data_IF_728649943704
#
_entry.id   IF_728649943704
#
_cell.length_a   1.000
_cell.length_b   1.000
_cell.length_c   1.000
_cell.angle_alpha   90.00
_cell.angle_beta   90.00
_cell.angle_gamma   90.00
#
_symmetry.space_group_name_H-M   'P 1'
#
loop_
_entity.id
_entity.type
_entity.pdbx_description
1 polymer ?
#
# COMPACT_ATOMS: atom_id res chain seq x y z
N UNK A 1 12.06 6.14 -10.29
CA UNK A 1 13.08 5.07 -11.14
C UNK A 1 11.61 3.52 -10.66
N UNK A 2 11.61 2.90 -11.60
CA UNK A 2 10.94 2.24 -11.86
C UNK A 2 11.39 0.84 -12.35
N UNK A 3 11.22 -0.73 -12.28
CA UNK A 3 11.28 -1.89 -12.48
C UNK A 3 10.37 -2.57 -13.76
N UNK A 4 10.95 -2.31 -15.12
CA UNK A 4 9.88 -2.60 -16.29
C UNK A 4 10.52 -3.89 -16.43
N UNK A 5 9.01 -4.40 -16.88
CA UNK A 5 8.93 -5.40 -17.57
C UNK A 5 8.51 -5.69 -18.67
N UNK A 6 9.57 -6.24 -19.56
CA UNK A 6 8.28 -6.56 -21.16
C UNK A 6 8.42 -7.85 -21.36
N UNK A 7 6.50 -8.05 -21.32
CA UNK A 7 5.68 -9.29 -22.03
C UNK A 7 6.16 -9.70 -23.80
N UNK A 8 6.71 -10.82 -23.74
CA UNK A 8 7.23 -11.53 -25.08
C UNK A 8 7.01 -12.76 -24.87
N UNK A 9 6.27 -12.91 -26.45
CA UNK A 9 5.59 -13.70 -27.02
C UNK A 9 6.96 -15.11 -27.19
N UNK A 10 6.30 -16.27 -26.72
CA UNK A 10 7.68 -16.89 -26.80
C UNK A 10 7.79 -17.84 -28.01
N UNK A 11 8.70 -18.39 -28.47
CA UNK A 11 8.93 -18.81 -29.83
C UNK A 11 8.20 -19.84 -30.64
N UNK A 12 7.48 -20.57 -29.71
CA UNK A 12 6.19 -21.56 -30.03
C UNK A 12 4.94 -20.68 -30.21
N UNK A 13 4.91 -19.89 -29.81
CA UNK A 13 3.35 -19.28 -29.11
C UNK A 13 3.04 -18.15 -30.68
N UNK A 14 1.71 -17.58 -31.10
CA UNK A 14 1.35 -16.79 -31.49
C UNK A 14 1.27 -15.61 -30.76
N UNK A 15 1.05 -14.62 -30.97
CA UNK A 15 1.37 -13.36 -30.39
C UNK A 15 -0.45 -12.89 -29.94
N UNK A 16 -0.80 -12.51 -28.96
CA UNK A 16 -2.26 -12.35 -28.72
C UNK A 16 -2.19 -10.74 -29.48
N UNK A 17 -3.38 -10.80 -30.45
CA UNK A 17 -4.00 -9.54 -30.56
C UNK A 17 -4.15 -8.33 -29.73
N UNK A 18 -3.93 -7.20 -29.83
CA UNK A 18 -4.12 -5.57 -29.07
C UNK A 18 -5.28 -5.72 -28.03
N UNK A 19 -6.18 -5.92 -29.29
CA UNK A 19 -7.40 -5.82 -28.33
C UNK A 19 -7.61 -7.14 -27.14
N UNK A 20 -6.83 -8.22 -27.52
CA UNK A 20 -6.72 -9.21 -26.49
C UNK A 20 -6.18 -8.60 -25.07
N UNK A 21 -4.94 -8.09 -25.29
CA UNK A 21 -4.17 -7.44 -23.99
C UNK A 21 -4.98 -6.27 -23.70
N UNK A 22 -5.69 -4.89 -24.34
CA UNK A 22 -6.04 -4.49 -23.66
C UNK A 22 -7.15 -5.12 -23.10
N UNK A 23 -8.44 -5.91 -23.38
CA UNK A 23 -9.28 -6.85 -22.33
C UNK A 23 -8.63 -7.24 -21.45
N UNK A 24 -7.71 -7.87 -21.50
CA UNK A 24 -7.02 -8.75 -20.24
C UNK A 24 -6.68 -7.75 -19.08
N UNK A 25 -5.98 -6.60 -19.20
CA UNK A 25 -5.54 -6.19 -18.62
C UNK A 25 -7.25 -4.90 -17.86
N UNK A 26 -8.17 -4.41 -18.50
CA UNK A 26 -9.30 -3.72 -18.35
C UNK A 26 -10.02 -5.18 -17.41
N UNK A 27 -9.89 -6.16 -17.07
CA UNK A 27 -10.54 -7.23 -16.26
C UNK A 27 -10.02 -7.58 -15.30
N UNK A 28 -8.69 -6.63 -14.61
CA UNK A 28 -7.91 -6.43 -13.39
C UNK A 28 -9.14 -5.48 -12.55
N UNK A 29 -9.15 -6.25 -11.28
CA UNK A 29 -9.61 -5.10 -10.18
C UNK A 29 -8.86 -3.78 -10.20
N UNK A 30 -9.45 -2.46 -10.17
CA UNK A 30 -8.45 -1.56 -9.89
C UNK A 30 -8.22 -0.67 -10.74
N UNK A 31 -8.36 -1.59 -11.71
CA UNK A 31 -7.26 -0.77 -13.50
C UNK A 31 -7.93 0.06 -13.70
N UNK A 32 -7.69 0.96 -13.92
CA UNK A 32 -8.03 2.68 -15.00
C UNK A 32 -7.32 2.54 -16.25
N UNK A 33 -8.50 2.67 -17.28
CA UNK A 33 -7.64 3.23 -18.37
C UNK A 33 -6.99 4.78 -18.42
N UNK A 34 -6.26 5.07 -18.82
CA UNK A 34 -5.34 6.58 -18.97
C UNK A 34 -5.77 7.26 -20.11
N UNK A 35 -5.87 8.60 -20.05
CA UNK A 35 -6.91 9.37 -20.90
C UNK A 35 -5.73 9.97 -22.00
N UNK A 36 -4.86 10.11 -21.26
CA UNK A 36 -3.67 10.60 -22.28
C UNK A 36 -2.18 9.82 -22.00
N UNK A 37 -2.36 8.25 -22.63
CA UNK A 37 -0.73 7.94 -22.59
C UNK A 37 0.14 8.21 -23.43
N UNK A 38 1.30 9.02 -22.61
CA UNK A 38 2.00 9.64 -23.51
C UNK A 38 2.96 8.43 -24.01
N UNK A 39 3.44 8.58 -25.20
CA UNK A 39 4.59 7.71 -26.19
C UNK A 39 4.19 5.81 -26.11
N UNK A 40 2.45 6.02 -26.05
CA UNK A 40 2.11 4.51 -26.00
C UNK A 40 0.59 4.93 -26.36
N UNK A 41 0.12 3.80 -27.15
CA UNK A 41 -1.12 3.51 -27.99
C UNK A 41 -2.32 3.68 -26.65
N UNK A 42 -1.97 2.99 -25.96
CA UNK A 42 -2.93 3.05 -24.31
C UNK A 42 -2.08 2.72 -23.21
N UNK A 43 -2.54 2.98 -21.99
CA UNK A 43 -1.87 2.42 -20.63
C UNK A 43 -3.50 2.49 -19.42
N UNK A 44 -2.73 1.74 -18.77
CA UNK A 44 -3.47 1.56 -17.81
C UNK A 44 -3.11 1.46 -16.30
N UNK A 45 -3.60 2.17 -14.84
CA UNK A 45 -2.82 2.05 -13.77
C UNK A 45 -3.81 1.08 -13.12
N UNK A 46 -3.28 0.52 -12.27
CA UNK A 46 -3.68 -0.24 -11.25
C UNK A 46 -3.21 0.68 -9.89
N UNK A 47 -4.24 0.68 -9.08
CA UNK A 47 -4.02 1.11 -7.83
C UNK A 47 -5.16 0.76 -6.69
N UNK A 48 -4.30 -0.35 -6.11
CA UNK A 48 -5.38 -0.56 -5.32
C UNK A 48 -5.91 0.33 -3.78
N UNK A 49 -7.12 0.63 -3.58
CA UNK A 49 -7.54 1.74 -2.84
C UNK A 49 -7.43 1.57 -1.23
N UNK A 50 -7.35 0.24 -1.39
CA UNK A 50 -6.87 -0.37 0.39
C UNK A 50 -5.20 -0.55 0.61
N UNK A 51 -4.83 -0.81 -0.47
CA UNK A 51 -3.39 -1.15 -0.14
C UNK A 51 -2.03 -0.16 -0.65
N UNK A 52 -3.01 1.07 -0.98
CA UNK A 52 -2.41 1.70 -2.21
C UNK A 52 -0.97 1.70 -2.61
N UNK A 53 -1.06 0.46 -3.36
CA UNK A 53 0.52 -0.27 -4.36
C UNK A 53 -0.34 -0.02 -5.53
N UNK A 54 0.56 0.35 -6.25
CA UNK A 54 0.01 0.94 -7.78
C UNK A 54 1.58 -0.25 -8.97
N UNK A 55 1.13 -0.16 -9.88
CA UNK A 55 1.97 -0.79 -11.38
C UNK A 55 1.07 -0.03 -12.61
N UNK A 56 2.03 0.31 -13.86
CA UNK A 56 1.06 0.66 -14.91
C UNK A 56 1.98 -0.31 -15.72
N UNK A 57 0.67 -0.37 -17.05
CA UNK A 57 0.64 -0.97 -18.11
C UNK A 57 0.64 0.08 -19.28
N UNK A 58 1.56 -0.70 -20.40
CA UNK A 58 1.74 0.50 -21.44
C UNK A 58 1.54 -0.52 -22.49
N UNK A 59 1.36 -0.13 -23.43
CA UNK A 59 1.14 -0.62 -24.96
C UNK A 59 1.51 0.14 -25.92
N UNK A 60 2.76 -0.48 -26.80
CA UNK A 60 3.40 0.46 -27.85
C UNK A 60 3.95 -0.29 -28.95
N UNK A 61 3.31 -0.52 -30.41
CA UNK A 61 3.26 -1.62 -31.08
C UNK A 61 4.45 -2.33 -31.42
N UNK A 62 5.31 -3.24 -31.08
CA UNK A 62 6.48 -3.47 -31.68
C UNK A 62 6.76 -3.21 -32.92
N UNK A 63 8.73 -3.10 -33.02
CA UNK A 63 9.07 -2.76 -34.54
C UNK A 63 8.63 -3.65 -35.33
N UNK A 64 8.93 -3.42 -36.24
CA UNK A 64 8.31 -5.08 -37.60
C UNK A 64 9.91 -5.38 -38.03
N UNK A 65 10.94 -4.66 -37.51
CA UNK A 65 11.84 -5.12 -37.80
C UNK A 65 13.07 -5.71 -36.36
N UNK A 66 13.50 -7.10 -36.66
CA UNK A 66 14.28 -7.65 -35.61
C UNK A 66 13.96 -8.81 -35.27
N UNK A 67 13.02 -9.72 -35.75
CA UNK A 67 12.87 -10.90 -35.15
C UNK A 67 13.42 -11.83 -35.96
N UNK A 68 14.87 -12.40 -34.77
CA UNK A 68 15.22 -13.61 -34.84
C UNK A 68 15.01 -14.33 -34.56
N UNK A 69 14.78 -15.41 -35.57
CA UNK A 69 13.69 -16.92 -36.29
C UNK A 69 14.42 -17.67 -34.33
N UNK A 70 13.36 -18.18 -33.55
CA UNK A 70 13.59 -19.30 -32.07
C UNK A 70 13.78 -18.23 -31.16
N UNK A 71 13.90 -16.95 -31.17
CA UNK A 71 13.93 -15.89 -29.89
C UNK A 71 12.47 -15.72 -29.48
N UNK A 72 12.48 -15.68 -28.03
CA UNK A 72 10.66 -14.76 -27.94
C UNK A 72 10.98 -13.62 -28.75
N UNK A 73 9.71 -12.39 -28.70
CA UNK A 73 9.18 -11.77 -29.69
C UNK A 73 8.80 -10.33 -28.82
N UNK A 74 9.63 -9.66 -28.87
CA UNK A 74 8.35 -8.42 -27.94
C UNK A 74 7.17 -8.42 -28.82
N UNK A 75 5.82 -8.50 -27.51
CA UNK A 75 4.81 -8.64 -27.69
C UNK A 75 3.98 -6.81 -27.65
N UNK A 76 4.72 -6.11 -27.25
CA UNK A 76 4.51 -4.26 -27.24
C UNK A 76 3.98 -4.37 -25.93
N UNK A 77 3.90 -5.25 -25.10
CA UNK A 77 2.92 -4.91 -23.82
C UNK A 77 4.29 -4.81 -22.82
N UNK A 78 4.26 -3.43 -22.08
CA UNK A 78 5.30 -3.82 -21.01
C UNK A 78 4.46 -3.24 -19.79
N UNK A 79 4.95 -3.94 -18.66
CA UNK A 79 4.77 -3.19 -16.70
C UNK A 79 6.15 -3.14 -16.01
N UNK A 80 5.28 -1.72 -15.40
CA UNK A 80 6.47 -0.76 -14.85
C UNK A 80 5.61 -0.68 -13.40
N UNK A 81 6.94 -0.97 -12.56
CA UNK A 81 6.58 -1.45 -11.15
C UNK A 81 7.34 -0.38 -10.30
N UNK A 82 6.90 0.40 -9.33
CA UNK A 82 7.73 1.45 -8.63
C UNK A 82 8.69 0.76 -8.11
N UNK A 83 10.12 1.45 -7.62
CA UNK A 83 11.03 1.30 -7.13
C UNK A 83 11.35 2.28 -5.63
N UNK A 84 12.27 1.95 -4.47
CA UNK A 84 12.37 2.76 -3.69
C UNK A 84 11.38 3.39 -2.77
N UNK A 85 10.39 1.98 -2.73
CA UNK A 85 9.14 1.93 -1.90
C UNK A 85 9.28 0.02 -0.81
N UNK A 86 8.06 -0.31 -0.38
CA UNK A 86 8.19 -1.09 0.43
C UNK A 86 8.19 -2.30 -0.01
N UNK A 87 8.62 -3.65 0.47
CA UNK A 87 8.74 -4.65 -0.48
C UNK A 87 7.60 -5.67 -0.72
N UNK A 88 6.52 -5.35 0.10
CA UNK A 88 5.32 -5.80 0.04
C UNK A 88 4.30 -5.31 -1.18
N UNK A 89 4.88 -3.96 -1.66
CA UNK A 89 4.19 -3.92 -3.21
C UNK A 89 4.68 -4.76 -4.45
N UNK A 90 5.66 -5.04 -4.38
CA UNK A 90 6.47 -6.52 -5.41
C UNK A 90 5.52 -7.88 -4.53
N UNK A 91 5.52 -8.26 -4.03
CA UNK A 91 4.55 -9.32 -3.44
C UNK A 91 3.33 -9.02 -3.60
N UNK A 92 2.63 -7.73 -3.84
CA UNK A 92 0.92 -7.67 -4.48
C UNK A 92 1.39 -7.24 -5.55
N UNK A 93 1.77 -6.91 -6.60
CA UNK A 93 2.08 -6.74 -8.03
C UNK A 93 2.45 -7.42 -8.95
N UNK A 94 3.60 -8.26 -8.51
CA UNK A 94 4.02 -9.46 -9.18
C UNK A 94 2.94 -10.19 -9.18
N UNK A 95 1.95 -11.09 -8.77
CA UNK A 95 1.02 -12.14 -9.08
C UNK A 95 0.00 -11.52 -10.09
N UNK A 96 -0.26 -10.19 -10.14
CA UNK A 96 -0.72 -9.11 -11.16
C UNK A 96 0.05 -9.40 -12.45
N UNK A 97 1.19 -9.12 -12.61
CA UNK A 97 1.89 -9.72 -13.19
C UNK A 97 1.93 -10.90 -14.88
N UNK A 98 2.28 -12.08 -13.39
CA UNK A 98 1.91 -13.40 -13.77
C UNK A 98 0.89 -13.25 -14.29
N UNK A 99 -0.54 -13.19 -13.81
CA UNK A 99 -1.90 -13.51 -14.23
C UNK A 99 -2.13 -12.67 -15.53
N UNK A 100 -1.40 -12.05 -15.92
CA UNK A 100 -1.49 -11.12 -17.68
C UNK A 100 -0.81 -12.03 -18.28
N UNK A 101 0.44 -11.83 -17.85
CA UNK A 101 1.54 -13.30 -18.83
C UNK A 101 0.85 -14.51 -18.93
N UNK A 102 0.39 -15.31 -18.12
CA UNK A 102 -0.45 -17.20 -18.32
C UNK A 102 -1.82 -16.25 -19.25
N UNK A 103 -2.77 -15.72 -18.95
CA UNK A 103 -3.50 -15.44 -19.94
C UNK A 103 -3.51 -15.00 -21.07
N UNK A 104 -2.84 -14.62 -21.33
CA UNK A 104 -2.15 -14.17 -22.82
C UNK A 104 -1.13 -15.02 -23.14
N UNK A 105 -0.64 -16.24 -22.82
CA UNK A 105 0.85 -17.13 -23.30
C UNK A 105 1.78 -16.14 -23.53
N UNK A 106 1.85 -15.30 -22.42
CA UNK A 106 3.55 -14.24 -22.40
C UNK A 106 4.67 -14.65 -21.21
N UNK A 107 5.88 -14.75 -21.81
CA UNK A 107 6.82 -14.74 -21.18
C UNK A 107 7.11 -13.27 -20.54
N UNK A 108 8.29 -13.08 -19.82
CA UNK A 108 9.03 -12.07 -19.24
C UNK A 108 10.12 -11.53 -19.32
N UNK A 109 10.28 -10.32 -19.92
CA UNK A 109 11.98 -10.36 -20.16
C UNK A 109 12.42 -8.52 -19.42
N UNK A 110 13.11 -8.72 -18.59
CA UNK A 110 13.58 -8.02 -17.38
C UNK A 110 14.70 -7.13 -18.57
N UNK A 111 14.05 -5.47 -18.80
CA UNK A 111 14.89 -5.07 -19.86
C UNK A 111 16.01 -4.19 -19.04
N UNK A 112 16.59 -4.38 -17.50
CA UNK A 112 17.29 -3.97 -16.37
C UNK A 112 18.74 -5.04 -17.10
N UNK A 113 18.23 -6.37 -16.90
CA UNK A 113 19.02 -7.25 -17.02
C UNK A 113 19.10 -7.59 -18.22
N UNK A 114 18.07 -8.16 -18.86
CA UNK A 114 17.82 -8.88 -20.07
C UNK A 114 17.69 -10.36 -19.74
N UNK A 115 16.98 -10.84 -18.09
CA UNK A 115 16.78 -11.86 -17.80
C UNK A 115 15.28 -12.21 -18.15
N UNK A 116 15.19 -13.49 -19.21
CA UNK A 116 14.16 -14.24 -19.50
C UNK A 116 13.10 -15.26 -18.08
N UNK A 117 11.84 -15.25 -18.10
CA UNK A 117 11.25 -15.47 -17.07
C UNK A 117 10.00 -16.40 -17.93
N UNK A 118 10.17 -17.75 -18.14
CA UNK A 118 9.13 -18.15 -18.31
C UNK A 118 7.36 -17.99 -17.62
N UNK A 119 6.51 -17.62 -18.62
CA UNK A 119 5.13 -17.81 -17.79
C UNK A 119 5.06 -17.04 -16.52
N UNK A 120 6.02 -15.62 -16.65
CA UNK A 120 6.39 -14.63 -15.99
C UNK A 120 6.06 -14.91 -14.14
N UNK A 121 6.61 -16.16 -13.73
CA UNK A 121 6.86 -16.52 -12.44
C UNK A 121 7.03 -15.65 -11.69
N UNK A 122 5.82 -15.52 -10.89
CA UNK A 122 5.38 -14.21 -9.74
C UNK A 122 6.67 -14.33 -8.75
N UNK A 123 7.27 -15.46 -8.72
CA UNK A 123 8.07 -15.63 -7.22
C UNK A 123 9.61 -15.72 -7.59
N UNK A 124 10.10 -15.47 -9.02
CA UNK A 124 10.93 -15.30 -9.62
C UNK A 124 11.40 -13.86 -9.69
N UNK A 125 10.02 -13.00 -9.98
CA UNK A 125 9.65 -11.62 -10.12
C UNK A 125 10.26 -10.62 -9.36
N UNK A 126 9.23 -11.40 -7.96
CA UNK A 126 9.51 -10.94 -6.86
C UNK A 126 11.07 -10.83 -6.65
N UNK A 127 11.96 -11.89 -6.16
CA UNK A 127 12.75 -11.84 -5.95
C UNK A 127 14.22 -10.62 -6.47
N UNK A 128 13.55 -11.04 -8.09
CA UNK A 128 14.53 -9.90 -9.17
C UNK A 128 14.41 -8.04 -8.93
N UNK A 129 12.36 -7.89 -8.90
CA UNK A 129 12.23 -7.05 -8.25
C UNK A 129 12.92 -6.44 -6.99
N UNK A 130 12.68 -7.36 -5.74
CA UNK A 130 13.21 -6.67 -4.40
C UNK A 130 14.87 -6.43 -4.31
N UNK A 131 15.53 -7.75 -5.21
CA UNK A 131 16.73 -6.96 -5.45
C UNK A 131 17.16 -5.66 -6.46
N UNK A 132 16.12 -5.39 -7.23
CA UNK A 132 15.79 -3.94 -7.49
C UNK A 132 15.85 -2.51 -7.21
N UNK A 133 15.10 -3.05 -6.00
CA UNK A 133 14.46 -2.25 -5.00
C UNK A 133 15.62 -1.94 -3.79
N UNK A 134 16.01 -2.72 -3.28
CA UNK A 134 17.46 -2.54 -2.84
C UNK A 134 18.43 -1.51 -3.20
N UNK A 135 18.75 -1.86 -4.89
CA UNK A 135 20.00 -1.43 -5.26
C UNK A 135 19.23 0.01 -5.55
N UNK A 136 18.19 0.04 -5.68
CA UNK A 136 17.35 1.76 -6.30
C UNK A 136 17.70 2.36 -4.93
N UNK A 137 17.14 1.86 -3.92
CA UNK A 137 16.98 2.54 -2.20
C UNK A 137 19.14 3.04 -2.05
N UNK A 138 19.88 1.70 -2.18
CA UNK A 138 20.89 2.21 -1.88
C UNK A 138 21.98 3.39 -2.57
N UNK A 139 21.44 3.23 -4.09
CA UNK A 139 21.81 4.51 -4.72
C UNK A 139 21.20 5.56 -4.36
N UNK A 140 20.15 5.73 -4.23
CA UNK A 140 19.74 7.25 -3.61
C UNK A 140 20.08 8.09 -2.50
N UNK A 141 20.18 6.96 -1.47
CA UNK A 141 21.65 7.61 -0.26
C UNK A 141 22.87 8.38 -0.95
N UNK A 142 22.91 8.01 -2.02
CA UNK A 142 24.44 8.55 -2.85
C UNK A 142 24.12 9.63 -3.39
N UNK A 143 24.22 10.93 -2.97
CA UNK A 143 24.26 12.26 -3.66
C UNK A 143 23.27 13.14 -2.99
N UNK A 144 22.57 12.42 -2.42
CA UNK A 144 21.12 13.43 -2.31
C UNK A 144 21.52 14.07 -0.87
N UNK A 145 21.87 13.30 0.24
CA UNK A 145 21.61 13.58 1.19
C UNK A 145 20.96 13.78 2.13
N UNK A 146 19.55 13.24 1.36
CA UNK A 146 18.34 12.84 2.42
C UNK A 146 17.40 11.66 1.69
N UNK A 147 18.02 10.36 2.87
CA UNK A 147 17.33 9.32 2.95
C UNK A 147 15.97 9.26 2.87
N UNK A 148 15.13 8.47 2.42
CA UNK A 148 13.67 8.20 1.98
C UNK A 148 13.23 8.29 3.22
N UNK A 149 12.00 8.52 4.47
CA UNK A 149 11.77 7.59 5.24
C UNK A 149 12.09 5.92 5.67
N UNK A 150 12.15 6.29 6.10
CA UNK A 150 12.77 4.44 6.86
C UNK A 150 11.53 3.69 7.50
N UNK A 151 10.80 2.74 7.52
CA UNK A 151 9.99 2.43 8.57
C UNK A 151 10.31 0.37 8.79
N UNK A 152 10.14 -0.48 9.52
CA UNK A 152 10.55 -1.83 9.80
C UNK A 152 9.47 -2.34 8.50
N UNK A 153 10.50 -3.79 8.23
CA UNK A 153 9.66 -4.39 6.83
C UNK A 153 8.26 -5.12 7.90
N UNK A 154 8.84 -5.67 9.09
CA UNK A 154 8.05 -6.29 10.08
C UNK A 154 6.41 -5.47 10.03
N UNK A 155 6.23 -4.45 10.05
CA UNK A 155 5.64 -3.50 10.38
C UNK A 155 4.89 -3.01 9.29
N UNK A 156 5.26 -3.29 8.38
CA UNK A 156 4.74 -2.80 6.80
C UNK A 156 4.09 -3.67 6.44
N UNK A 157 4.60 -5.16 6.58
CA UNK A 157 3.95 -6.59 6.33
C UNK A 157 2.77 -6.62 7.32
N UNK A 158 3.13 -6.26 8.54
CA UNK A 158 1.62 -6.24 9.37
C UNK A 158 0.48 -5.21 8.87
N UNK A 159 0.88 -4.26 8.31
CA UNK A 159 0.12 -2.91 7.57
C UNK A 159 -0.76 -3.40 6.44
N UNK A 160 0.43 -4.03 5.81
CA UNK A 160 -0.40 -4.99 4.31
C UNK A 160 -1.07 -5.46 4.36
N UNK A 161 -0.97 -6.29 5.13
CA UNK A 161 -2.19 -7.87 5.70
C UNK A 161 -3.13 -7.43 6.19
N UNK A 162 -3.17 -6.30 7.52
CA UNK A 162 -4.44 -5.30 7.81
C UNK A 162 -5.29 -4.70 6.47
N UNK A 163 -4.46 -3.75 5.69
CA UNK A 163 -5.16 -3.03 4.91
C UNK A 163 -5.76 -4.27 3.63
N UNK A 164 -4.95 -5.41 3.40
CA UNK A 164 -5.58 -6.04 2.28
C UNK A 164 -7.04 -6.94 3.08
N UNK A 165 -6.77 -6.85 4.04
CA UNK A 165 -8.20 -7.59 4.78
C UNK A 165 -9.73 -6.55 5.26
N UNK A 166 -8.89 -5.30 5.18
CA UNK A 166 -10.06 -4.28 5.43
C UNK A 166 -11.45 -4.34 4.97
N UNK A 167 -11.22 -4.38 3.70
CA UNK A 167 -12.76 -4.83 3.17
C UNK A 167 -13.37 -5.83 3.68
N UNK A 168 -12.49 -6.71 3.73
CA UNK A 168 -13.71 -7.83 4.29
C UNK A 168 -14.15 -8.33 6.06
N UNK A 169 -13.17 -7.27 6.60
CA UNK A 169 -13.52 -6.65 7.96
C UNK A 169 -14.35 -6.09 7.75
N UNK A 170 -14.93 -4.58 7.44
CA UNK A 170 -15.93 -4.14 7.28
C UNK A 170 -17.02 -4.48 7.04
N UNK A 171 -17.01 -5.71 5.95
CA UNK A 171 -18.24 -6.16 5.75
C UNK A 171 -18.83 -7.00 6.78
N UNK A 172 -17.54 -7.61 7.36
CA UNK A 172 -17.78 -8.16 8.64
C UNK A 172 -18.59 -7.79 9.54
N UNK A 173 -18.13 -6.23 10.18
CA UNK A 173 -18.54 -5.66 11.22
C UNK A 173 -19.85 -4.62 11.13
N UNK A 174 -19.72 -3.79 10.10
CA UNK A 174 -20.85 -3.32 9.29
C UNK A 174 -22.01 -2.74 10.27
N UNK A 175 -22.60 -4.03 10.29
CA UNK A 175 -23.96 -4.34 10.78
C UNK A 175 -24.05 -4.56 12.23
N UNK A 176 -23.17 -4.70 12.58
CA UNK A 176 -22.66 -4.68 14.77
C UNK A 176 -22.18 -3.01 14.91
N UNK A 177 -22.49 -1.76 14.17
CA UNK A 177 -21.61 -0.10 14.35
C UNK A 177 -20.20 -0.52 14.67
N UNK A 178 -19.32 -1.84 14.20
CA UNK A 178 -17.73 -1.81 14.59
C UNK A 178 -17.17 -1.16 13.42
N UNK A 179 -16.47 -0.04 13.48
CA UNK A 179 -15.67 1.02 12.58
C UNK A 179 -14.19 -0.09 12.37
N UNK A 180 -14.12 -0.03 11.29
CA UNK A 180 -12.69 -0.89 10.78
C UNK A 180 -11.69 0.60 10.57
N UNK A 181 -10.58 0.73 11.44
CA UNK A 181 -9.77 2.34 10.82
C UNK A 181 -9.18 1.75 9.68
N UNK A 182 -8.80 2.80 9.00
CA UNK A 182 -7.62 3.05 7.92
C UNK A 182 -6.04 3.06 9.32
N UNK A 183 -5.59 2.36 8.72
CA UNK A 183 -4.26 2.72 8.81
C UNK A 183 -3.09 3.49 8.13
N UNK A 184 -2.63 4.29 8.74
CA UNK A 184 -1.96 5.43 7.87
C UNK A 184 -0.43 5.49 8.41
N UNK A 185 0.72 5.70 7.40
CA UNK A 185 1.87 6.49 7.89
C UNK A 185 2.23 7.74 7.96
N UNK A 186 2.40 7.99 9.19
CA UNK A 186 2.54 9.93 9.39
C UNK A 186 4.40 10.02 10.23
N UNK A 187 4.56 11.54 9.77
CA UNK A 187 5.86 12.16 10.25
C UNK A 187 5.40 13.49 11.44
N UNK A 188 6.22 13.46 11.62
CA UNK A 188 6.22 14.83 12.45
C UNK A 188 6.92 15.83 11.18
N UNK A 189 6.06 17.25 11.31
CA UNK A 189 6.77 17.77 9.94
C UNK A 189 7.49 18.96 10.69
N UNK A 190 8.08 19.17 12.23
CA UNK A 190 8.93 19.55 12.96
C UNK A 190 10.23 18.70 13.25
N UNK A 191 10.01 17.31 13.37
CA UNK A 191 10.83 15.98 13.81
C UNK A 191 10.78 14.97 12.81
N UNK A 192 11.25 15.42 11.52
CA UNK A 192 11.03 14.26 10.12
C UNK A 192 12.40 12.86 10.27
N UNK A 193 12.35 12.54 11.68
CA UNK A 193 13.53 11.44 11.55
C UNK A 193 12.60 10.07 12.16
N UNK A 194 11.50 10.45 12.88
CA UNK A 194 10.76 9.05 12.88
C UNK A 194 8.90 9.30 12.23
N UNK A 195 9.09 7.87 11.37
CA UNK A 195 7.54 7.23 10.67
C UNK A 195 7.05 6.77 12.04
N UNK A 196 5.89 6.71 11.64
CA UNK A 196 4.59 6.15 12.76
C UNK A 196 3.60 5.93 12.21
N UNK A 197 3.12 4.37 12.59
CA UNK A 197 1.96 4.26 12.05
C UNK A 197 0.90 4.35 12.73
N UNK A 198 -0.30 4.92 12.30
CA UNK A 198 -1.68 5.40 12.44
C UNK A 198 -3.27 5.35 12.57
N UNK A 199 -3.58 4.68 13.43
CA UNK A 199 -4.78 4.43 12.76
C UNK A 199 -5.35 5.58 13.34
N UNK A 200 -6.61 5.92 12.60
CA UNK A 200 -7.95 6.44 12.27
C UNK A 200 -9.09 6.51 12.81
N UNK A 201 -9.39 7.10 14.42
CA UNK A 201 -10.42 6.05 14.91
C UNK A 201 -10.73 7.83 15.77
N UNK A 202 -11.51 8.51 15.19
CA UNK A 202 -11.72 10.15 15.55
C UNK A 202 -13.19 10.13 16.73
N UNK A 203 -14.26 9.23 16.41
CA UNK A 203 -14.98 9.43 17.43
C UNK A 203 -14.70 8.60 18.58
N UNK A 204 -14.00 7.98 18.76
CA UNK A 204 -13.75 6.59 20.51
C UNK A 204 -15.09 5.78 20.24
N UNK A 205 -15.51 5.37 19.05
CA UNK A 205 -16.91 4.17 19.04
C UNK A 205 -16.25 2.87 18.91
N UNK A 206 -16.90 1.89 19.01
CA UNK A 206 -16.80 0.53 19.05
C UNK A 206 -15.79 0.19 17.76
N UNK A 207 -15.15 -0.16 17.60
CA UNK A 207 -13.82 -0.51 16.54
C UNK A 207 -12.85 -1.75 16.73
N UNK A 208 -12.40 -1.86 15.41
CA UNK A 208 -11.13 -2.85 14.86
C UNK A 208 -10.21 -2.35 15.77
N UNK A 209 -9.02 -2.91 16.11
CA UNK A 209 -7.96 -2.16 16.74
C UNK A 209 -6.76 -3.36 16.40
N UNK A 210 -6.17 -2.64 15.04
CA UNK A 210 -4.69 -2.87 14.67
C UNK A 210 -3.61 -2.69 15.75
N UNK A 211 -2.33 -3.05 14.73
CA UNK A 211 -1.10 -2.91 16.03
C UNK A 211 -0.61 -1.66 14.60
N UNK A 212 -0.74 -0.84 15.86
CA UNK A 212 -0.47 0.45 15.40
C UNK A 212 0.69 1.40 16.20
N UNK A 213 1.71 2.60 15.98
CA UNK A 213 1.90 3.15 17.29
C UNK A 213 1.26 4.31 17.75
N UNK A 214 0.57 4.55 17.11
CA UNK A 214 -0.62 5.62 17.95
C UNK A 214 -2.44 6.22 17.01
N UNK A 215 -2.99 6.38 17.68
CA UNK A 215 -4.18 6.90 17.23
C UNK A 215 -4.34 8.12 16.90
N UNK A 216 -5.66 8.72 15.73
CA UNK A 216 -5.70 9.81 15.31
C UNK A 216 -7.10 9.74 16.46
N UNK A 217 -7.51 10.73 17.05
CA UNK A 217 -8.75 10.59 17.87
C UNK A 217 -8.96 11.93 18.09
N UNK A 218 -10.27 12.59 18.15
CA UNK A 218 -10.94 13.70 17.65
C UNK A 218 -11.10 13.94 19.39
N UNK A 219 -10.27 15.43 19.39
CA UNK A 219 -10.14 15.88 21.11
C UNK A 219 -11.69 16.68 21.02
N UNK A 220 -12.95 16.92 21.88
CA UNK A 220 -13.90 17.72 21.92
C UNK A 220 -12.68 19.03 21.99
N UNK A 221 -14.00 19.86 21.50
CA UNK A 221 -13.28 21.36 21.61
C UNK A 221 -14.26 21.58 22.96
N UNK A 222 -13.25 22.99 23.32
CA UNK A 222 -13.93 23.47 24.81
C UNK A 222 -14.23 24.68 24.01
N UNK A 223 -15.39 24.88 24.86
CA UNK A 223 -16.16 26.31 24.82
C UNK A 223 -15.66 27.11 26.31
N UNK A 224 -15.72 28.50 26.02
CA UNK A 224 -15.05 29.05 27.43
C UNK A 224 -16.87 29.04 28.10
N UNK A 225 -17.91 28.90 28.01
CA UNK A 225 -19.59 28.21 28.79
C UNK A 225 -19.09 26.81 28.81
N UNK A 226 -18.31 25.62 28.78
CA UNK A 226 -18.47 24.49 29.27
C UNK A 226 -17.83 23.38 27.55
N UNK A 227 -17.85 22.36 28.17
CA UNK A 227 -18.02 21.38 27.07
C UNK A 227 -19.06 21.43 26.09
N UNK A 228 -19.52 22.45 25.23
CA UNK A 228 -20.66 22.52 24.72
C UNK A 228 -20.20 21.30 23.39
N UNK A 229 -20.69 20.41 23.49
CA UNK A 229 -20.54 19.23 21.84
C UNK A 229 -21.01 19.51 21.31
N UNK A 230 -20.40 20.66 20.27
CA UNK A 230 -21.04 21.23 19.08
C UNK A 230 -21.10 19.90 17.92
N UNK A 231 -20.22 18.99 18.35
CA UNK A 231 -19.85 17.27 17.39
C UNK A 231 -18.05 18.07 16.66
N UNK A 232 -17.99 19.15 17.06
CA UNK A 232 -16.57 19.75 16.30
C UNK A 232 -15.41 18.73 17.33
N UNK A 233 -14.64 18.42 16.68
CA UNK A 233 -13.42 17.93 17.09
C UNK A 233 -11.95 18.48 16.14
N UNK A 234 -11.05 18.35 17.37
CA UNK A 234 -9.77 18.72 17.05
C UNK A 234 -9.45 17.65 16.66
N UNK A 235 -8.51 16.80 15.48
CA UNK A 235 -7.53 15.39 14.96
C UNK A 235 -6.64 15.73 16.19
N UNK A 236 -6.01 15.35 17.02
CA UNK A 236 -4.99 14.64 17.95
C UNK A 236 -4.22 13.42 17.47
N UNK A 237 -2.73 13.28 17.67
CA UNK A 237 -1.93 11.71 18.03
C UNK A 237 -1.70 11.48 19.04
N UNK A 238 -2.37 10.24 19.53
CA UNK A 238 -2.40 9.76 20.71
C UNK A 238 -1.45 8.21 20.52
N UNK A 239 -0.54 8.35 21.72
CA UNK A 239 0.30 6.89 21.26
C UNK A 239 -0.35 6.01 21.78
N UNK A 240 -0.60 4.84 21.08
CA UNK A 240 -1.14 3.24 21.41
C UNK A 240 -0.75 3.19 22.76
N UNK A 241 0.59 3.05 23.49
CA UNK A 241 0.82 2.60 24.84
C UNK A 241 -0.51 3.82 25.58
N UNK A 242 -0.55 4.61 25.26
CA UNK A 242 -1.58 5.28 26.02
C UNK A 242 -3.38 5.03 25.93
N UNK A 243 -3.97 4.73 24.72
CA UNK A 243 -4.80 4.09 24.59
C UNK A 243 -5.08 2.80 24.54
N UNK A 244 -3.68 1.52 24.62
CA UNK A 244 -3.98 0.34 25.15
C UNK A 244 -4.17 0.41 26.53
N UNK A 245 -3.15 1.06 27.55
CA UNK A 245 -3.98 1.07 29.13
C UNK A 245 -5.44 0.87 28.91
N UNK A 246 -6.30 1.40 28.50
CA UNK A 246 -7.95 1.51 28.82
C UNK A 246 -8.35 0.76 27.92
N UNK A 247 -7.82 0.18 26.92
CA UNK A 247 -8.53 -0.33 25.73
C UNK A 247 -8.30 -2.03 26.54
N UNK A 248 -6.81 -2.39 26.11
CA UNK A 248 -6.52 -3.73 26.06
C UNK A 248 -7.42 -4.56 26.95
N UNK A 249 -7.90 -4.63 28.25
CA UNK A 249 -8.71 -5.38 28.97
C UNK A 249 -10.38 -5.70 28.58
N UNK A 250 -10.40 -4.86 28.09
CA UNK A 250 -11.89 -5.06 27.16
C UNK A 250 -11.86 -5.43 25.80
N UNK A 251 -10.48 -5.80 24.78
CA UNK A 251 -9.99 -6.12 23.59
C UNK A 251 -10.92 -7.63 23.86
N UNK A 252 -11.25 -8.38 22.41
CA UNK A 252 -12.09 -9.02 22.09
C UNK A 252 -11.09 -9.73 21.26
N UNK A 253 -10.57 -10.53 20.77
CA UNK A 253 -9.54 -11.57 20.09
C UNK A 253 -10.22 -12.37 19.43
N UNK A 254 -10.33 -12.36 17.98
CA UNK A 254 -11.19 -13.03 16.70
C UNK A 254 -9.80 -13.42 16.18
N UNK A 255 -9.63 -14.84 15.80
CA UNK A 255 -8.79 -15.75 15.13
C UNK A 255 -9.19 -16.19 13.33
N UNK A 256 -10.39 -15.51 13.10
CA UNK A 256 -11.52 -16.05 11.90
C UNK A 256 -12.01 -14.27 11.51
N UNK A 257 -12.11 -14.11 9.84
CA UNK A 257 -11.28 -15.12 8.86
C UNK A 257 -9.85 -14.60 8.72
N UNK A 258 -9.42 -13.80 9.57
CA UNK A 258 -7.97 -13.45 10.01
C UNK A 258 -7.80 -12.82 11.65
N UNK A 259 -6.56 -12.91 12.12
CA UNK A 259 -6.48 -12.46 13.31
C UNK A 259 -6.80 -11.20 13.65
N UNK A 260 -7.49 -10.39 14.70
CA UNK A 260 -7.52 -9.38 15.05
C UNK A 260 -8.08 -8.95 16.30
N UNK A 261 -8.31 -7.73 16.81
CA UNK A 261 -8.84 -7.42 18.01
C UNK A 261 -10.16 -6.24 18.24
N UNK A 262 -10.74 -6.70 18.67
CA UNK A 262 -12.20 -5.80 17.99
C UNK A 262 -12.38 -5.31 19.44
N UNK A 263 -12.84 -3.62 20.27
CA UNK A 263 -13.47 -3.13 21.32
C UNK A 263 -15.40 -2.95 20.49
N UNK A 264 -16.04 -3.76 21.57
CA UNK A 264 -17.36 -3.56 20.93
C UNK A 264 -18.32 -2.46 21.68
N UNK A 265 -17.64 -2.20 22.81
CA UNK A 265 -17.87 -0.93 23.92
C UNK A 265 -16.66 0.09 23.86
N UNK A 266 -16.92 1.25 23.68
CA UNK A 266 -15.97 1.86 23.69
C UNK A 266 -16.19 3.26 25.01
N UNK A 267 -17.97 3.14 25.40
CA UNK A 267 -18.31 3.99 25.99
C UNK A 267 -17.30 4.20 27.98
N UNK A 268 -16.90 3.09 28.30
CA UNK A 268 -16.29 2.70 29.10
C UNK A 268 -14.85 2.91 29.50
N UNK A 269 -14.31 3.15 28.05
CA UNK A 269 -13.11 3.72 27.84
C UNK A 269 -12.67 4.78 27.57
N UNK A 270 -13.81 5.83 26.88
CA UNK A 270 -13.38 7.37 26.49
C UNK A 270 -13.47 8.31 27.21
N UNK A 271 -13.49 8.32 28.33
CA UNK A 271 -13.78 9.08 29.42
C UNK A 271 -11.88 8.62 30.09
N UNK A 272 -11.73 7.77 30.63
CA UNK A 272 -10.10 7.80 30.82
C UNK A 272 -9.26 7.74 29.68
N UNK A 273 -9.75 7.60 28.40
CA UNK A 273 -8.52 8.61 27.39
C UNK A 273 -8.28 9.61 27.00
N UNK A 274 -9.43 10.14 27.26
CA UNK A 274 -10.11 11.78 27.57
C UNK A 274 -9.16 12.39 28.35
N UNK A 275 -8.97 11.86 29.50
CA UNK A 275 -8.14 12.45 30.55
C UNK A 275 -6.54 12.13 30.35
N UNK A 276 -6.33 10.87 29.93
CA UNK A 276 -4.42 10.82 29.69
C UNK A 276 -4.63 11.90 28.53
N UNK A 277 -4.83 12.27 27.41
CA UNK A 277 -4.92 13.12 26.82
C UNK A 277 -4.82 14.31 26.86
N UNK A 278 -5.28 15.12 28.33
CA UNK A 278 -5.16 16.22 28.77
C UNK A 278 -4.26 16.19 29.70
N UNK A 279 -3.24 15.07 30.40
CA UNK A 279 -2.51 14.83 31.11
C UNK A 279 -0.99 14.55 30.27
N UNK A 280 -1.05 14.01 28.78
CA UNK A 280 -0.37 14.29 28.24
C UNK A 280 -0.33 15.52 27.10
N UNK A 281 1.07 16.03 26.74
CA UNK A 281 0.99 17.19 25.84
C UNK A 281 0.27 16.48 24.35
N UNK A 282 -0.75 16.11 23.81
CA UNK A 282 -0.81 15.48 22.91
C UNK A 282 -1.05 16.48 21.10
N UNK A 283 -0.25 16.21 20.00
CA UNK A 283 0.10 16.85 18.91
C UNK A 283 -0.94 16.97 18.33
N UNK A 284 -1.54 18.61 17.67
CA UNK A 284 -2.85 18.23 16.65
C UNK A 284 -1.83 17.55 15.71
N UNK A 285 -2.99 16.73 14.67
CA UNK A 285 -2.58 16.28 13.78
C UNK A 285 -2.31 17.10 12.53
N UNK A 286 -2.71 18.56 12.81
CA UNK A 286 -2.03 19.39 11.24
C UNK A 286 -0.67 19.63 11.39
N UNK A 287 0.17 18.87 12.51
CA UNK A 287 1.52 19.05 12.98
C UNK A 287 2.38 18.14 12.53
N UNK A 288 1.35 16.86 11.64
CA UNK A 288 1.96 15.64 10.96
C UNK A 288 1.44 16.01 9.67
N UNK A 289 2.68 15.43 8.68
CA UNK A 289 2.64 14.70 7.04
C UNK A 289 1.53 13.56 6.92
N UNK A 290 0.98 13.32 5.91
CA UNK A 290 0.75 11.82 6.16
C UNK A 290 1.53 11.34 4.93
N UNK A 291 2.48 10.11 4.80
CA UNK A 291 3.03 9.34 4.00
C UNK A 291 2.11 8.76 2.94
N UNK A 292 2.79 8.69 1.74
CA UNK A 292 2.08 7.80 0.96
C UNK A 292 2.94 6.46 0.80
N UNK A 293 2.33 5.46 0.42
CA UNK A 293 3.34 3.74 0.54
C UNK A 293 4.56 3.68 -0.18
N UNK A 294 4.52 4.45 -1.38
CA UNK A 294 5.59 4.21 -1.97
C UNK A 294 6.73 5.86 -2.25
N UNK A 295 6.22 6.56 -0.53
CA UNK A 295 6.94 7.19 -0.19
C UNK A 295 8.19 6.82 1.03
N UNK A 296 7.89 5.28 1.37
CA UNK A 296 8.51 4.85 2.60
C UNK A 296 9.21 3.41 2.25
N UNK A 297 10.58 2.99 2.43
CA UNK A 297 11.63 2.05 2.26
C UNK A 297 11.19 1.41 3.26
N UNK A 298 11.42 0.08 3.11
CA UNK A 298 11.56 -1.27 4.32
C UNK A 298 13.30 -1.55 4.37
N UNK A 299 14.20 -0.85 3.94
CA UNK A 299 15.56 -1.11 4.63
C UNK A 299 16.38 -0.38 5.16
N UNK A 300 16.54 -1.09 6.12
CA UNK A 300 17.94 -1.17 7.06
C UNK A 300 18.24 -2.28 6.67
N UNK A 301 19.63 -2.89 6.12
CA UNK A 301 20.69 -4.30 6.94
C UNK A 301 20.50 -4.18 7.99
#
# INVERSE_FOLDING_TARGET
MSFEVSYVVPSDKTAPDVSQMEMAISKLPYTTREEDPQESEWGFEYLNPETGVTCSFRYTAPSPTGFAAGRPRESGLKVSLPLMCPTFIGREACPIVEQIGRSLNLGALLLASGDYIEDCDAGRLQVIWTESNRSATEKLGIGTGRLPPYFPRERLDEMWRYMNARKLLETRYSAKGIYVPRVILIQNKLDRKQTFMAAMWAEMGPAVFPEVDSFVIGKPIKTLLGLVNTGDFIPVVVRAKTVMKHVEPRLRHVDRPIAHRILENAGPVRGPILRSMNEVLTPPFRNFETLGIEEVVDNRI
#
